data_IF_073970799128
#
_entry.id   IF_073970799128
#
_cell.length_a   1.000
_cell.length_b   1.000
_cell.length_c   1.000
_cell.angle_alpha   90.00
_cell.angle_beta   90.00
_cell.angle_gamma   90.00
#
_symmetry.space_group_name_H-M   'P 1'
#
loop_
_entity.id
_entity.type
_entity.pdbx_description
1 polymer ?
#
# COMPACT_ATOMS: atom_id res chain seq x y z
N UNK A 1 -6.89 -32.17 23.20
CA UNK A 1 -6.92 -30.75 22.04
C UNK A 1 -6.21 -29.95 21.00
N UNK A 2 -6.12 -30.32 20.20
CA UNK A 2 -4.71 -30.05 18.92
C UNK A 2 -5.00 -28.46 19.65
N UNK A 3 -3.59 -27.83 19.16
CA UNK A 3 -3.57 -26.41 19.30
C UNK A 3 -4.24 -26.21 18.22
N UNK A 4 -5.01 -24.88 18.38
CA UNK A 4 -6.01 -24.18 17.28
C UNK A 4 -4.85 -23.37 16.28
N UNK A 5 -4.16 -23.51 14.95
CA UNK A 5 -3.31 -23.39 14.69
C UNK A 5 -3.81 -21.46 14.61
N UNK A 6 -3.14 -20.25 14.82
CA UNK A 6 -3.53 -19.33 14.56
C UNK A 6 -3.31 -18.45 13.02
N UNK A 7 -4.36 -18.04 12.90
CA UNK A 7 -4.08 -17.26 11.22
C UNK A 7 -2.99 -16.85 11.09
N UNK A 8 -2.53 -16.56 9.74
CA UNK A 8 -1.02 -16.15 9.37
C UNK A 8 -1.79 -14.36 9.78
N UNK A 9 -0.76 -13.34 9.65
CA UNK A 9 -0.77 -12.13 10.23
C UNK A 9 -0.40 -11.69 8.55
N UNK A 10 -1.32 -10.65 7.91
CA UNK A 10 -0.82 -10.41 6.86
C UNK A 10 -1.09 -9.07 7.51
N UNK A 11 0.22 -7.64 6.71
CA UNK A 11 0.10 -6.61 6.53
C UNK A 11 0.03 -6.37 4.90
N UNK A 12 -0.84 -5.56 4.90
CA UNK A 12 -1.10 -4.73 3.48
C UNK A 12 -1.21 -3.37 3.15
N UNK A 13 -0.33 -3.00 2.49
CA UNK A 13 -0.25 -1.51 1.98
C UNK A 13 -2.39 -1.55 1.52
N UNK A 14 -1.85 0.35 1.23
CA UNK A 14 -3.18 0.98 0.93
C UNK A 14 -2.71 2.06 -0.36
N UNK A 15 -2.17 2.39 -1.01
CA UNK A 15 -1.47 3.14 -1.99
C UNK A 15 -0.71 2.18 -2.90
N UNK A 16 -1.41 2.07 -4.26
CA UNK A 16 -0.77 1.17 -4.65
C UNK A 16 -1.21 -0.16 -5.18
N UNK A 17 -1.64 -0.43 -3.95
CA UNK A 17 -1.81 -1.93 -3.54
C UNK A 17 -3.73 -2.26 -3.60
N UNK A 18 -4.37 -1.42 -2.91
CA UNK A 18 -5.91 -1.49 -2.22
C UNK A 18 -6.51 -0.03 -2.98
N UNK A 19 -5.86 0.88 -2.86
CA UNK A 19 -6.02 2.10 -3.64
C UNK A 19 -5.67 2.65 -4.59
N UNK A 20 -6.53 3.12 -5.69
CA UNK A 20 -5.94 3.90 -6.69
C UNK A 20 -5.75 5.36 -6.64
N UNK A 21 -4.64 5.74 -5.41
CA UNK A 21 -4.15 6.97 -5.35
C UNK A 21 -3.52 7.59 -6.81
N UNK A 22 -2.73 6.56 -6.93
CA UNK A 22 -2.02 7.67 -8.46
C UNK A 22 -2.63 8.30 -9.78
N UNK A 23 -4.19 7.67 -9.89
CA UNK A 23 -5.07 8.11 -11.10
C UNK A 23 -5.56 9.88 -9.90
N UNK A 24 -5.85 10.35 -9.06
CA UNK A 24 -5.59 11.29 -8.61
C UNK A 24 -4.63 12.27 -8.63
N UNK A 25 -3.80 11.97 -8.17
CA UNK A 25 -2.58 12.41 -8.12
C UNK A 25 -2.10 13.11 -9.51
N UNK A 26 -1.95 12.58 -10.44
CA UNK A 26 -2.04 13.00 -12.08
C UNK A 26 -3.28 13.73 -12.36
N UNK A 27 -4.86 13.73 -11.80
CA UNK A 27 -5.58 14.79 -12.20
C UNK A 27 -5.26 15.93 -11.70
N UNK A 28 -4.85 15.88 -9.85
CA UNK A 28 -4.48 16.99 -9.99
C UNK A 28 -3.35 18.16 -10.50
N UNK A 29 -2.29 17.45 -10.74
CA UNK A 29 -1.34 17.81 -11.55
C UNK A 29 -1.57 18.02 -12.60
N UNK A 30 -2.78 17.24 -13.65
CA UNK A 30 -2.81 18.41 -14.37
C UNK A 30 -3.88 19.63 -14.71
N UNK A 31 -4.76 19.16 -13.61
CA UNK A 31 -5.69 20.40 -13.25
C UNK A 31 -5.45 21.18 -13.19
N UNK A 32 -4.53 21.65 -12.14
CA UNK A 32 -3.95 22.97 -11.26
C UNK A 32 -2.24 23.08 -11.74
N UNK A 33 -1.73 22.22 -12.12
CA UNK A 33 -0.38 22.81 -12.71
C UNK A 33 -0.12 22.67 -14.05
N UNK A 34 -1.14 21.96 -15.23
CA UNK A 34 -0.51 21.11 -16.66
C UNK A 34 0.59 20.59 -16.49
N UNK A 35 0.78 19.78 -16.03
CA UNK A 35 2.03 18.67 -16.16
C UNK A 35 1.20 17.63 -15.82
N UNK A 36 1.93 16.75 -16.94
CA UNK A 36 1.78 15.37 -17.23
C UNK A 36 2.81 14.45 -16.42
N UNK A 37 2.22 13.89 -15.37
CA UNK A 37 3.28 12.76 -14.75
C UNK A 37 2.63 11.23 -15.27
N UNK A 38 4.22 10.84 -15.61
CA UNK A 38 4.36 9.64 -16.01
C UNK A 38 4.19 8.17 -14.52
N UNK A 39 3.32 7.14 -15.37
CA UNK A 39 2.80 6.04 -13.69
C UNK A 39 4.28 5.28 -14.13
N UNK A 40 5.49 5.97 -14.79
CA UNK A 40 6.47 4.96 -14.74
C UNK A 40 7.84 5.07 -13.31
N UNK A 41 7.26 6.31 -12.79
CA UNK A 41 8.36 6.78 -11.63
C UNK A 41 7.41 7.25 -10.15
N UNK A 42 7.82 6.71 -8.86
CA UNK A 42 7.67 7.07 -7.61
C UNK A 42 7.76 8.79 -7.52
N UNK A 43 8.56 9.33 -8.30
CA UNK A 43 9.47 10.69 -8.01
C UNK A 43 8.50 11.60 -8.47
N UNK A 44 7.18 12.23 -8.12
CA UNK A 44 6.43 12.75 -8.62
C UNK A 44 7.13 14.37 -8.38
N UNK A 45 7.88 14.61 -7.52
CA UNK A 45 8.42 15.78 -7.64
C UNK A 45 9.60 16.53 -8.78
N UNK A 46 10.26 15.17 -9.20
CA UNK A 46 10.75 15.42 -10.41
C UNK A 46 10.19 16.02 -11.38
N UNK A 47 8.54 16.19 -11.41
CA UNK A 47 7.42 16.87 -12.49
C UNK A 47 7.67 17.84 -12.27
N UNK A 48 7.94 18.73 -11.60
CA UNK A 48 7.13 20.16 -10.98
C UNK A 48 9.06 21.05 -10.29
N UNK A 49 8.75 22.17 -10.64
CA UNK A 49 9.49 23.44 -9.49
C UNK A 49 9.41 22.69 -8.27
N UNK A 50 10.28 23.34 -7.34
CA UNK A 50 10.64 23.51 -5.54
C UNK A 50 8.35 23.75 -5.54
N UNK A 51 8.38 24.92 -5.85
CA UNK A 51 7.52 25.64 -5.21
C UNK A 51 6.44 25.01 -5.69
N UNK A 52 6.13 24.56 -6.98
CA UNK A 52 4.74 24.04 -7.24
C UNK A 52 4.98 21.97 -6.69
N UNK A 53 5.92 21.42 -6.65
CA UNK A 53 6.16 20.34 -5.76
C UNK A 53 5.36 20.12 -4.54
N UNK A 54 5.62 21.73 -3.37
CA UNK A 54 5.05 21.86 -2.43
C UNK A 54 3.64 22.36 -2.56
N UNK A 55 3.28 23.24 -3.24
CA UNK A 55 2.00 23.48 -3.40
C UNK A 55 1.45 22.12 -3.74
N UNK A 56 1.50 21.60 -4.68
CA UNK A 56 0.79 20.08 -5.10
C UNK A 56 0.89 19.28 -3.66
N UNK A 57 2.02 18.89 -2.96
CA UNK A 57 1.23 18.44 -2.04
C UNK A 57 0.36 18.73 -0.87
N UNK A 58 0.46 20.16 -0.88
CA UNK A 58 -0.74 21.17 0.16
C UNK A 58 -2.23 20.60 -0.67
N UNK A 59 -2.51 20.72 -1.92
CA UNK A 59 -3.67 20.36 -2.38
C UNK A 59 -3.94 19.05 -2.34
N UNK A 60 -3.03 17.77 -2.24
CA UNK A 60 -2.95 16.73 -2.00
C UNK A 60 -3.88 16.17 -0.51
N UNK A 61 -3.17 17.06 0.17
CA UNK A 61 -3.74 17.20 1.71
C UNK A 61 -4.86 17.49 2.01
N UNK A 62 -5.67 18.24 1.29
CA UNK A 62 -6.74 18.90 1.64
C UNK A 62 -7.80 18.24 1.59
N UNK A 63 -8.49 18.46 3.08
CA UNK A 63 -9.95 17.69 2.94
C UNK A 63 -10.71 17.37 1.96
N UNK A 64 -11.25 15.87 2.40
CA UNK A 64 -12.37 15.28 1.26
C UNK A 64 -11.55 14.34 0.33
N UNK A 65 -10.13 14.47 0.14
CA UNK A 65 -9.35 13.55 -0.70
C UNK A 65 -10.04 12.15 -0.83
N UNK A 66 -10.08 11.35 -0.07
CA UNK A 66 -10.28 9.71 0.52
C UNK A 66 -11.78 9.78 0.02
N UNK A 67 -12.72 10.41 -0.20
CA UNK A 67 -13.97 10.55 -0.45
C UNK A 67 -14.20 10.26 -1.45
N UNK A 68 -13.59 10.41 -2.87
CA UNK A 68 -13.32 9.86 -3.97
C UNK A 68 -12.30 9.56 -4.63
N UNK A 69 -11.50 8.83 -3.61
CA UNK A 69 -10.34 7.70 -4.11
C UNK A 69 -10.89 6.45 -4.55
N UNK A 70 -10.68 5.40 -5.33
CA UNK A 70 -11.49 4.18 -5.87
C UNK A 70 -10.62 2.82 -5.13
N UNK A 71 -10.73 1.84 -4.55
CA UNK A 71 -10.11 0.69 -4.67
C UNK A 71 -9.53 0.39 -6.38
N UNK A 72 -8.92 -0.30 -6.31
CA UNK A 72 -8.44 -0.94 -7.47
C UNK A 72 -9.48 -1.90 -7.84
N UNK A 73 -9.46 -2.53 -9.48
CA UNK A 73 -10.54 -3.11 -9.97
C UNK A 73 -10.14 -5.09 -9.14
N UNK A 74 -11.25 -4.77 -8.47
CA UNK A 74 -10.49 -6.57 -7.66
C UNK A 74 -9.89 -6.98 -6.41
N UNK A 75 -9.73 -5.52 -5.52
CA UNK A 75 -9.21 -5.23 -4.24
C UNK A 75 -10.23 -5.70 -3.11
N UNK A 76 -11.53 -5.23 -3.28
CA UNK A 76 -12.54 -5.44 -2.04
C UNK A 76 -12.63 -6.95 -2.34
N UNK A 77 -13.11 -7.59 -3.61
CA UNK A 77 -12.93 -9.48 -3.01
C UNK A 77 -11.85 -9.72 -3.24
N UNK A 78 -10.52 -9.71 -3.63
CA UNK A 78 -9.01 -9.99 -3.11
C UNK A 78 -8.81 -9.84 -1.32
N UNK A 79 -9.15 -8.45 -0.66
CA UNK A 79 -9.05 -8.34 0.56
C UNK A 79 -10.33 -9.55 1.38
N UNK A 80 -11.11 -9.38 0.87
CA UNK A 80 -12.42 -10.56 1.42
C UNK A 80 -11.84 -11.62 1.73
N UNK A 81 -11.16 -11.60 0.44
CA UNK A 81 -10.80 -13.53 0.53
C UNK A 81 -9.71 -13.68 1.77
N UNK A 82 -8.94 -12.33 1.31
CA UNK A 82 -7.45 -12.84 2.07
C UNK A 82 -8.19 -12.46 3.78
N UNK A 83 -9.01 -11.68 4.13
CA UNK A 83 -9.80 -11.99 5.70
C UNK A 83 -10.61 -13.33 6.03
N UNK A 84 -10.87 -14.06 4.78
CA UNK A 84 -10.83 -15.40 5.31
C UNK A 84 -9.90 -16.38 6.47
N UNK A 85 -8.63 -15.88 5.60
CA UNK A 85 -7.56 -16.88 5.75
C UNK A 85 -6.24 -16.38 6.32
N UNK A 86 -6.21 -15.13 7.16
CA UNK A 86 -5.54 -14.53 7.56
C UNK A 86 -5.81 -13.17 8.60
N UNK A 87 -5.38 -12.82 9.68
CA UNK A 87 -5.69 -11.61 10.61
C UNK A 87 -4.63 -10.46 9.56
N UNK A 88 -5.87 -9.92 9.19
CA UNK A 88 -5.30 -8.96 7.85
C UNK A 88 -5.17 -7.13 8.99
N UNK A 89 -3.82 -6.86 8.45
CA UNK A 89 -3.83 -5.54 9.27
C UNK A 89 -3.52 -4.54 8.39
N UNK A 90 -3.89 -3.54 8.07
CA UNK A 90 -3.57 -2.35 7.10
C UNK A 90 -2.32 -1.59 7.73
N UNK A 91 -0.67 -1.34 6.64
CA UNK A 91 -0.12 -1.17 6.87
C UNK A 91 0.61 0.10 6.31
N UNK A 92 -0.07 1.85 6.77
CA UNK A 92 0.21 2.68 5.22
C UNK A 92 0.54 3.61 6.10
N UNK A 93 1.48 4.43 5.32
CA UNK A 93 2.05 5.88 5.38
C UNK A 93 0.96 6.30 5.64
N UNK A 94 1.12 8.15 6.48
CA UNK A 94 0.17 8.97 6.26
C UNK A 94 0.87 10.45 5.65
N UNK A 95 0.34 11.04 5.21
CA UNK A 95 0.54 12.60 4.84
C UNK A 95 0.56 13.44 6.15
N UNK A 96 2.33 13.81 6.42
CA UNK A 96 2.37 14.30 7.77
C UNK A 96 1.53 15.86 7.95
N UNK A 97 1.12 16.39 6.89
CA UNK A 97 0.38 17.70 6.57
C UNK A 97 -0.98 17.83 6.15
N UNK A 98 -1.43 16.53 5.89
CA UNK A 98 -2.97 16.61 5.49
C UNK A 98 -3.33 16.53 7.10
N UNK A 99 -4.55 17.25 7.42
CA UNK A 99 -4.94 17.76 9.19
C UNK A 99 -5.72 16.29 9.05
N UNK A 100 -6.65 15.73 8.14
CA UNK A 100 -8.13 15.04 7.73
C UNK A 100 -7.27 13.52 7.66
N UNK A 101 -6.09 13.40 6.89
CA UNK A 101 -6.07 12.67 6.22
C UNK A 101 -5.97 10.82 6.79
N UNK A 102 -5.40 10.82 7.90
CA UNK A 102 -5.32 9.48 8.80
C UNK A 102 -6.79 9.03 9.33
N UNK A 103 -7.70 10.29 9.74
CA UNK A 103 -9.53 9.84 10.04
C UNK A 103 -9.98 9.75 8.46
N UNK A 104 -10.03 10.40 7.77
CA UNK A 104 -10.91 10.16 6.06
C UNK A 104 -9.94 8.75 5.70
N UNK A 105 -9.00 8.06 5.72
CA UNK A 105 -8.20 7.25 5.48
C UNK A 105 -8.62 6.11 6.15
N UNK A 106 -9.05 5.84 7.62
CA UNK A 106 -9.77 4.99 8.37
C UNK A 106 -10.91 4.37 8.16
N UNK A 107 -11.44 5.79 7.63
CA UNK A 107 -12.80 5.93 7.48
C UNK A 107 -13.00 4.96 6.04
N UNK A 108 -12.65 5.43 4.68
CA UNK A 108 -12.39 4.86 3.81
C UNK A 108 -12.27 3.32 4.25
N UNK A 109 -11.31 2.58 4.86
CA UNK A 109 -10.74 1.56 4.78
C UNK A 109 -11.89 0.80 5.56
N UNK A 110 -12.53 1.82 6.27
CA UNK A 110 -13.36 0.66 7.22
C UNK A 110 -14.64 0.17 6.64
N UNK A 111 -14.95 1.32 5.78
CA UNK A 111 -16.47 1.54 4.95
C UNK A 111 -16.33 0.67 3.76
N UNK A 112 -15.10 0.42 3.14
CA UNK A 112 -14.99 -0.58 1.86
C UNK A 112 -14.47 -2.15 2.19
N UNK A 113 -13.86 -2.19 3.40
CA UNK A 113 -12.84 -3.39 3.76
C UNK A 113 -13.08 -3.95 4.68
N UNK A 114 -14.53 -3.51 5.67
CA UNK A 114 -14.74 -3.56 6.98
C UNK A 114 -13.69 -4.09 8.03
N UNK A 115 -12.21 -3.17 7.80
CA UNK A 115 -11.34 -3.56 8.79
C UNK A 115 -11.28 -2.26 10.00
N UNK A 116 -11.07 -3.31 11.14
CA UNK A 116 -11.14 -2.50 12.27
C UNK A 116 -9.98 -1.21 12.31
N UNK A 117 -10.48 -0.16 13.46
CA UNK A 117 -9.40 0.87 13.30
C UNK A 117 -8.15 0.27 13.94
N UNK A 118 -8.15 -0.80 15.08
CA UNK A 118 -7.50 -1.42 15.67
C UNK A 118 -6.73 -2.38 15.06
N UNK A 119 -6.55 -2.46 13.77
CA UNK A 119 -6.11 -3.39 12.53
C UNK A 119 -5.36 -1.98 11.77
N UNK A 120 -5.70 -0.83 12.04
CA UNK A 120 -4.67 0.23 10.78
C UNK A 120 -3.71 0.40 11.36
N UNK A 121 -2.53 0.38 11.03
CA UNK A 121 -1.14 1.25 11.69
C UNK A 121 -0.56 1.64 10.71
N UNK A 122 -0.51 2.88 11.00
CA UNK A 122 -0.14 4.02 10.14
C UNK A 122 1.06 4.48 10.39
N UNK A 123 2.55 3.86 9.89
CA UNK A 123 3.95 4.09 10.17
C UNK A 123 4.88 4.30 8.22
N UNK A 124 5.90 5.05 8.65
CA UNK A 124 6.52 5.04 7.19
C UNK A 124 7.38 4.07 7.59
N UNK A 125 7.65 3.41 8.36
CA UNK A 125 8.70 2.63 9.04
C UNK A 125 8.25 1.48 9.17
N UNK A 126 7.71 0.73 7.86
CA UNK A 126 6.47 -0.53 7.53
C UNK A 126 7.43 -2.11 7.86
N UNK A 127 8.96 -1.73 8.17
CA UNK A 127 9.58 -3.28 8.40
C UNK A 127 9.27 -3.53 10.42
N UNK A 128 8.78 -2.29 10.60
CA UNK A 128 8.36 -2.82 12.32
C UNK A 128 7.12 -3.27 12.44
N UNK A 129 6.47 -3.28 11.69
CA UNK A 129 5.33 -4.39 11.22
C UNK A 129 5.71 -6.07 11.41
N UNK A 130 5.19 -6.44 13.06
CA UNK A 130 4.94 -7.71 13.01
C UNK A 130 4.20 -8.73 11.99
N UNK A 131 4.19 -9.41 11.24
CA UNK A 131 3.41 -9.96 10.72
C UNK A 131 4.15 -11.63 10.07
N UNK A 132 3.22 -12.01 9.43
CA UNK A 132 3.64 -13.52 8.64
C UNK A 132 4.11 -13.33 7.19
N UNK A 133 3.40 -12.48 6.69
CA UNK A 133 3.65 -11.70 5.16
C UNK A 133 2.79 -10.18 5.18
N UNK A 134 3.72 -9.32 3.98
CA UNK A 134 3.50 -7.81 3.81
C UNK A 134 3.11 -7.98 2.27
N UNK A 135 2.35 -6.94 1.80
CA UNK A 135 1.70 -6.57 0.64
C UNK A 135 1.98 -5.47 0.93
N UNK A 136 2.83 -4.95 -0.47
CA UNK A 136 3.23 -3.61 -0.56
C UNK A 136 3.93 -3.47 -2.04
N UNK A 137 3.69 -1.94 -2.47
CA UNK A 137 4.17 -2.01 -3.87
C UNK A 137 5.54 -1.11 -4.44
N UNK A 138 5.92 -0.57 -2.76
CA UNK A 138 6.86 -0.35 -2.77
C UNK A 138 8.43 -1.08 -2.75
N UNK A 139 9.29 -1.07 -3.55
CA UNK A 139 10.15 -1.97 -3.27
C UNK A 139 10.98 -2.02 -2.08
N UNK A 140 11.39 -0.92 -1.39
CA UNK A 140 12.19 -0.43 -0.61
C UNK A 140 11.33 -1.27 0.66
N UNK A 141 10.32 -0.89 0.51
CA UNK A 141 9.67 -1.70 1.98
C UNK A 141 9.35 -2.95 2.43
N UNK A 142 9.18 -3.58 1.15
CA UNK A 142 9.08 -5.14 1.13
C UNK A 142 10.43 -5.36 0.77
N UNK A 143 11.88 -4.79 0.45
CA UNK A 143 13.20 -5.25 1.41
C UNK A 143 13.44 -5.07 2.73
N UNK A 144 13.08 -3.89 3.18
CA UNK A 144 13.36 -3.86 4.51
C UNK A 144 12.97 -4.84 5.26
N UNK A 145 11.25 -5.21 5.39
CA UNK A 145 10.75 -5.94 5.86
C UNK A 145 10.98 -7.42 5.54
N UNK A 146 11.66 -8.01 4.36
CA UNK A 146 12.48 -9.40 4.73
C UNK A 146 13.32 -9.03 5.16
N UNK A 147 14.14 -7.98 5.26
CA UNK A 147 15.66 -8.08 5.78
C UNK A 147 15.48 -8.38 7.31
N UNK A 148 14.55 -7.50 7.76
CA UNK A 148 14.31 -7.48 9.37
C UNK A 148 13.62 -8.98 9.80
N UNK A 149 12.77 -9.31 9.37
CA UNK A 149 11.94 -10.43 9.83
C UNK A 149 12.43 -11.56 9.35
N UNK A 150 13.70 -11.97 8.35
CA UNK A 150 13.61 -12.96 7.86
C UNK A 150 11.98 -13.70 6.88
N UNK A 151 10.86 -13.35 6.77
CA UNK A 151 9.65 -13.45 6.27
C UNK A 151 9.89 -13.15 4.51
N UNK A 152 8.81 -13.89 4.11
CA UNK A 152 8.05 -13.17 2.40
C UNK A 152 7.46 -12.01 2.44
N UNK A 153 7.76 -10.91 1.84
CA UNK A 153 7.22 -10.22 1.17
C UNK A 153 6.07 -9.88 -0.41
N UNK A 154 5.34 -9.66 -0.78
CA UNK A 154 4.80 -9.38 -1.95
C UNK A 154 5.12 -8.18 -2.27
N UNK A 155 5.59 -7.80 -3.67
CA UNK A 155 6.20 -6.71 -4.11
C UNK A 155 4.58 -6.33 -5.07
N UNK A 156 3.83 -5.95 -4.65
CA UNK A 156 2.52 -5.60 -5.92
C UNK A 156 3.07 -4.60 -7.16
N UNK A 157 2.82 -5.96 -7.63
CA UNK A 157 3.80 -4.93 -9.17
C UNK A 157 2.15 -4.03 -10.16
N UNK A 158 3.14 -2.62 -10.21
CA UNK A 158 2.45 -1.72 -10.43
C UNK A 158 3.77 -1.11 -11.91
N UNK A 159 3.27 -0.68 -12.89
CA UNK A 159 4.31 0.06 -13.96
C UNK A 159 5.73 0.81 -13.08
N UNK A 160 5.76 1.18 -11.95
CA UNK A 160 6.61 2.30 -11.44
C UNK A 160 7.82 1.46 -10.87
N UNK A 161 6.97 0.26 -10.72
CA UNK A 161 8.20 -0.85 -9.59
C UNK A 161 8.85 -2.06 -11.18
N UNK A 162 8.08 -1.80 -12.03
CA UNK A 162 8.21 -3.27 -12.85
C UNK A 162 10.01 -3.42 -13.46
N UNK A 163 10.77 -2.00 -13.08
CA UNK A 163 12.26 -1.81 -13.45
C UNK A 163 13.20 -2.25 -12.12
N UNK A 164 12.68 -2.71 -10.99
CA UNK A 164 13.45 -2.52 -9.71
C UNK A 164 13.86 -4.13 -10.09
N UNK A 165 15.20 -3.84 -9.14
CA UNK A 165 16.12 -4.89 -9.14
C UNK A 165 16.00 -5.17 -7.52
N UNK A 166 15.27 -5.85 -7.32
CA UNK A 166 15.40 -6.92 -5.77
C UNK A 166 16.82 -7.24 -5.46
N UNK A 167 17.41 -6.44 -4.63
CA UNK A 167 18.59 -6.55 -3.62
C UNK A 167 18.58 -8.52 -3.60
N UNK A 168 19.64 -8.78 -3.74
CA UNK A 168 20.46 -9.89 -3.64
C UNK A 168 20.14 -10.53 -2.64
N UNK A 169 20.26 -9.67 -1.05
CA UNK A 169 19.77 -10.65 0.34
C UNK A 169 18.48 -11.19 0.30
N UNK A 170 17.50 -10.75 -0.28
CA UNK A 170 16.44 -11.08 0.06
C UNK A 170 15.55 -11.29 -1.33
N UNK A 171 16.54 -11.26 -2.33
CA UNK A 171 15.63 -11.92 -3.66
C UNK A 171 14.80 -13.33 -3.61
N UNK A 172 15.32 -14.27 -2.67
CA UNK A 172 14.18 -15.35 -2.84
C UNK A 172 13.29 -15.25 -1.83
N UNK A 173 13.04 -14.15 -1.29
CA UNK A 173 11.81 -14.16 -0.56
C UNK A 173 10.46 -12.71 -1.22
N UNK A 174 11.58 -12.35 -1.62
CA UNK A 174 10.39 -11.29 -2.18
C UNK A 174 9.50 -11.80 -3.84
N UNK A 175 8.24 -11.97 -3.30
CA UNK A 175 7.77 -12.61 -4.53
C UNK A 175 6.81 -11.56 -5.29
N UNK A 176 6.78 -10.79 -6.46
CA UNK A 176 5.96 -9.91 -7.43
C UNK A 176 5.20 -10.78 -7.75
N UNK A 177 4.09 -9.81 -7.39
CA UNK A 177 2.73 -10.47 -8.39
C UNK A 177 1.39 -9.32 -8.28
N UNK A 178 0.62 -9.17 -9.09
CA UNK A 178 -0.66 -8.23 -9.29
C UNK A 178 -2.12 -9.01 -8.72
N UNK A 179 -1.97 -10.15 -8.40
CA UNK A 179 -2.57 -11.16 -8.34
C UNK A 179 -3.49 -11.66 -6.92
N UNK A 180 -4.48 -11.12 -6.12
CA UNK A 180 -5.11 -11.66 -4.90
C UNK A 180 -4.99 -13.29 -5.11
N UNK A 181 -5.27 -13.63 -5.53
CA UNK A 181 -5.33 -15.49 -5.67
C UNK A 181 -4.11 -15.58 -5.17
N UNK A 182 -3.02 -15.27 -6.17
CA UNK A 182 -1.67 -15.62 -5.40
C UNK A 182 -1.74 -15.44 -4.12
N UNK A 183 -1.48 -14.16 -3.10
CA UNK A 183 -1.55 -13.36 -2.56
C UNK A 183 -2.52 -14.82 -1.50
N UNK A 184 -3.29 -14.82 -1.49
CA UNK A 184 -4.56 -15.57 -0.78
C UNK A 184 -3.71 -17.41 -1.00
N UNK A 185 -2.86 -17.87 -1.64
CA UNK A 185 -3.01 -19.11 -1.98
C UNK A 185 -1.56 -19.17 -1.45
N UNK A 186 -0.57 -17.87 -1.14
CA UNK A 186 0.23 -17.93 -0.51
C UNK A 186 0.40 -18.36 1.13
N UNK A 187 -0.54 -17.35 1.49
CA UNK A 187 -0.80 -17.19 2.69
C UNK A 187 -1.57 -18.74 3.52
N UNK A 188 -2.36 -19.30 2.67
CA UNK A 188 -2.86 -20.59 3.01
C UNK A 188 -1.69 -21.60 3.28
N UNK A 189 -0.10 -21.42 2.97
CA UNK A 189 0.96 -22.07 3.17
C UNK A 189 1.46 -22.11 4.32
N UNK A 190 1.44 -20.57 5.18
CA UNK A 190 2.12 -20.36 5.87
C UNK A 190 1.33 -21.25 7.59
#
# INVERSE_FOLDING_TARGET
MLPVKRKPRAGVDVDGVICNLHDELIRIAKRHFKVDISLDSWDFDSSFSKEDASLFWRIVGEPGLHSILKPYKGALQGMMKLQEVADVYIVTSHLSHGPTWVHERDRWIQDLFQISDKKIVHTKAKYTFFGDILVDDKPSNCESWSEEHNETSVLWAQPYNEKHQVKESVKDKIIRTNSWSDVVEMVKKL
#
